data_IF_388216783703
#
_entry.id   IF_388216783703
#
_cell.length_a   1.000
_cell.length_b   1.000
_cell.length_c   1.000
_cell.angle_alpha   90.00
_cell.angle_beta   90.00
_cell.angle_gamma   90.00
#
_symmetry.space_group_name_H-M   'P 1'
#
loop_
_entity.id
_entity.type
_entity.pdbx_description
1 polymer ?
#
# COMPACT_ATOMS: atom_id res chain seq x y z
N UNK A 1 -9.94 15.57 -36.31
CA UNK A 1 -9.79 15.73 -34.67
C UNK A 1 -9.41 14.37 -34.44
N UNK A 2 -7.69 14.44 -33.43
CA UNK A 2 -7.89 13.22 -33.14
C UNK A 2 -8.53 13.58 -31.65
N UNK A 3 -9.33 13.05 -31.58
CA UNK A 3 -9.70 12.42 -30.64
C UNK A 3 -8.79 11.76 -29.10
N UNK A 4 -8.18 12.46 -28.49
CA UNK A 4 -7.45 11.84 -27.19
C UNK A 4 -8.13 10.80 -26.07
N UNK A 5 -7.22 10.07 -26.16
CA UNK A 5 -8.30 8.81 -25.29
C UNK A 5 -8.49 9.62 -23.92
N UNK A 6 -9.67 9.75 -23.72
CA UNK A 6 -9.57 9.82 -21.71
C UNK A 6 -9.38 9.09 -21.26
N UNK A 7 -8.35 9.66 -20.35
CA UNK A 7 -7.59 9.61 -19.06
C UNK A 7 -8.05 9.40 -17.74
N UNK A 8 -8.11 8.74 -16.97
CA UNK A 8 -8.77 8.70 -15.92
C UNK A 8 -7.45 8.44 -14.49
N UNK A 9 -7.70 9.15 -13.29
CA UNK A 9 -6.66 8.65 -12.38
C UNK A 9 -7.76 8.85 -10.80
N UNK A 10 -6.74 8.21 -10.36
CA UNK A 10 -7.88 8.07 -8.51
C UNK A 10 -6.92 8.15 -7.50
N UNK A 11 -7.61 8.65 -6.84
CA UNK A 11 -6.69 9.29 -5.71
C UNK A 11 -7.58 8.29 -4.41
N UNK A 12 -7.06 7.51 -4.07
CA UNK A 12 -7.17 6.41 -2.89
C UNK A 12 -7.71 7.43 -1.42
N UNK A 13 -8.67 7.29 -0.94
CA UNK A 13 -9.17 7.43 0.24
C UNK A 13 -9.61 6.53 1.42
N UNK A 14 -9.37 6.43 2.93
CA UNK A 14 -9.45 5.44 3.94
C UNK A 14 -11.01 6.33 4.54
N UNK A 15 -12.03 5.39 4.57
CA UNK A 15 -12.83 5.87 5.38
C UNK A 15 -12.86 5.19 6.67
N UNK A 16 -13.00 5.83 8.06
CA UNK A 16 -13.05 5.40 9.58
C UNK A 16 -13.85 6.11 10.19
N UNK A 17 -14.15 5.17 11.59
CA UNK A 17 -15.00 5.86 12.41
C UNK A 17 -14.57 7.07 12.67
N UNK A 18 -14.91 7.78 13.56
CA UNK A 18 -15.09 9.05 14.48
C UNK A 18 -13.80 8.89 15.77
N UNK A 19 -12.78 9.49 15.72
CA UNK A 19 -12.03 9.06 16.78
C UNK A 19 -12.84 8.74 18.13
N UNK A 20 -12.08 7.31 18.32
CA UNK A 20 -12.82 6.39 20.15
C UNK A 20 -13.80 6.06 20.09
N UNK A 21 -14.55 5.80 18.81
CA UNK A 21 -15.47 5.52 17.79
C UNK A 21 -15.38 3.80 17.68
N UNK A 22 -16.45 3.05 17.40
CA UNK A 22 -16.50 1.80 16.55
C UNK A 22 -17.83 1.49 16.00
N UNK A 23 -17.68 1.00 14.83
CA UNK A 23 -19.05 0.50 13.82
C UNK A 23 -19.41 -0.98 14.13
N UNK A 24 -18.15 -1.27 14.13
CA UNK A 24 -18.16 -3.16 14.49
C UNK A 24 -17.21 -3.87 14.67
N UNK A 25 -16.99 -5.53 15.16
CA UNK A 25 -16.37 -6.01 16.01
C UNK A 25 -15.31 -6.04 15.72
N UNK A 26 -14.75 -6.37 14.17
CA UNK A 26 -13.56 -6.54 13.70
C UNK A 26 -12.66 -5.20 12.90
N UNK A 27 -11.69 -4.98 13.31
CA UNK A 27 -10.83 -3.85 12.69
C UNK A 27 -9.65 -4.15 11.63
N UNK A 28 -9.63 -3.85 10.75
CA UNK A 28 -8.87 -3.73 9.61
C UNK A 28 -7.83 -2.98 9.39
N UNK A 29 -6.57 -3.01 9.61
CA UNK A 29 -5.39 -2.02 9.76
C UNK A 29 -5.08 -2.32 8.45
N UNK A 30 -5.53 -1.46 7.36
CA UNK A 30 -4.34 -1.14 5.99
C UNK A 30 -3.01 -1.28 6.32
N UNK A 31 -2.10 -1.05 5.75
CA UNK A 31 -0.87 -1.62 5.78
C UNK A 31 -0.32 -0.21 4.68
N UNK A 32 -0.75 0.80 4.84
CA UNK A 32 -0.28 2.27 4.04
C UNK A 32 1.04 2.48 4.22
N UNK A 33 1.69 2.21 5.32
CA UNK A 33 3.44 2.44 5.18
C UNK A 33 4.11 1.36 4.22
N UNK A 34 3.56 0.34 4.03
CA UNK A 34 4.26 -1.09 2.95
C UNK A 34 3.88 0.18 1.61
N UNK A 35 2.44 0.50 1.45
CA UNK A 35 2.02 0.67 0.27
C UNK A 35 2.67 1.64 -0.49
N UNK A 36 3.23 3.19 0.39
CA UNK A 36 3.88 4.03 0.33
C UNK A 36 5.67 3.66 0.09
N UNK A 37 5.92 2.78 0.80
CA UNK A 37 7.27 2.45 0.43
C UNK A 37 7.05 1.87 -0.85
N UNK A 38 6.70 0.92 -0.98
CA UNK A 38 6.78 0.05 -2.49
C UNK A 38 6.23 1.00 -4.19
N UNK A 39 5.42 2.03 -3.45
CA UNK A 39 4.75 3.23 -4.15
C UNK A 39 5.61 3.39 -5.24
N UNK A 40 5.74 2.72 -6.43
CA UNK A 40 6.08 3.15 -7.91
C UNK A 40 7.49 3.00 -8.09
N UNK A 41 7.79 1.63 -7.36
CA UNK A 41 8.96 0.83 -7.10
C UNK A 41 9.33 0.92 -8.81
N UNK A 42 10.64 1.15 -8.87
CA UNK A 42 11.68 1.48 -9.83
C UNK A 42 12.96 0.14 -10.17
N UNK A 43 12.47 -1.21 -9.79
CA UNK A 43 13.54 -2.44 -9.74
C UNK A 43 13.68 -2.50 -11.13
N UNK A 44 12.18 -2.45 -12.01
CA UNK A 44 12.66 -2.85 -13.43
C UNK A 44 13.57 -2.53 -14.29
N UNK A 45 14.57 -1.29 -13.66
CA UNK A 45 15.84 -0.93 -14.51
C UNK A 45 17.00 -1.99 -14.47
N UNK A 46 16.39 -2.62 -13.54
CA UNK A 46 18.00 -3.68 -13.43
C UNK A 46 17.07 -5.01 -13.94
N UNK A 47 16.39 -4.99 -15.52
CA UNK A 47 15.62 -6.59 -15.99
C UNK A 47 16.14 -7.69 -15.37
N UNK A 48 17.14 -7.86 -16.10
CA UNK A 48 18.05 -9.27 -15.81
C UNK A 48 18.16 -9.58 -14.22
N UNK A 49 18.86 -9.06 -13.03
CA UNK A 49 18.55 -9.55 -11.58
C UNK A 49 17.30 -9.95 -11.26
N UNK A 50 15.82 -8.94 -11.91
CA UNK A 50 14.67 -9.13 -11.18
C UNK A 50 14.11 -10.36 -12.05
N UNK A 51 14.08 -10.61 -13.38
CA UNK A 51 14.17 -11.94 -13.93
C UNK A 51 14.65 -13.17 -13.18
N UNK A 52 16.60 -13.18 -12.52
CA UNK A 52 16.71 -13.97 -11.88
C UNK A 52 15.75 -14.12 -10.32
N UNK A 53 15.77 -13.02 -10.23
CA UNK A 53 15.49 -13.29 -8.97
C UNK A 53 13.76 -13.71 -8.45
N UNK A 54 13.18 -13.19 -9.54
CA UNK A 54 11.77 -13.93 -9.68
C UNK A 54 11.38 -15.43 -10.58
N UNK A 55 12.55 -15.49 -11.33
CA UNK A 55 12.46 -16.33 -12.25
C UNK A 55 11.37 -16.33 -13.56
N UNK A 56 10.85 -14.76 -13.51
CA UNK A 56 9.96 -14.67 -14.56
C UNK A 56 9.96 -13.09 -15.47
N UNK A 57 9.72 -12.82 -16.22
CA UNK A 57 9.83 -11.68 -17.28
C UNK A 57 9.46 -10.73 -16.83
N UNK A 58 10.28 -9.94 -16.11
CA UNK A 58 9.07 -8.40 -15.94
C UNK A 58 8.28 -8.28 -17.00
N UNK A 59 6.77 -7.62 -16.81
CA UNK A 59 5.83 -6.71 -17.76
C UNK A 59 5.47 -5.38 -17.02
N UNK A 60 6.10 -4.29 -17.56
CA UNK A 60 5.82 -3.26 -17.13
C UNK A 60 4.52 -2.59 -17.90
N UNK A 61 3.45 -2.08 -17.48
CA UNK A 61 2.16 -1.36 -17.84
C UNK A 61 3.03 -0.14 -18.38
N UNK A 62 1.84 0.54 -19.87
CA UNK A 62 2.68 2.21 -19.91
C UNK A 62 2.47 2.96 -19.19
N UNK A 63 2.28 2.67 -18.16
CA UNK A 63 1.95 3.37 -16.41
C UNK A 63 3.35 4.17 -15.66
N UNK A 64 3.38 2.30 -16.13
CA UNK A 64 4.67 2.03 -15.26
C UNK A 64 6.13 3.01 -15.76
N UNK A 65 6.22 2.32 -17.37
CA UNK A 65 7.23 3.38 -18.40
C UNK A 65 7.20 4.59 -17.95
N UNK A 66 6.09 5.21 -18.37
CA UNK A 66 5.69 6.60 -17.92
C UNK A 66 6.66 7.11 -16.79
N UNK A 67 5.96 6.71 -15.43
CA UNK A 67 6.57 7.02 -14.25
C UNK A 67 8.28 6.65 -14.97
N UNK A 68 9.00 5.96 -14.85
CA UNK A 68 10.23 5.60 -15.33
C UNK A 68 10.71 6.73 -16.04
N UNK A 69 10.33 7.32 -16.84
CA UNK A 69 10.99 8.38 -17.83
C UNK A 69 10.38 9.80 -17.01
N UNK A 70 9.52 9.79 -16.71
CA UNK A 70 9.06 11.41 -15.45
C UNK A 70 9.23 11.29 -13.70
N UNK A 71 10.73 11.16 -13.90
CA UNK A 71 11.70 11.05 -12.33
C UNK A 71 10.90 12.28 -11.46
N UNK A 72 10.84 13.21 -12.06
CA UNK A 72 10.46 14.90 -11.99
C UNK A 72 9.05 14.78 -10.47
N UNK A 73 8.41 13.50 -10.88
CA UNK A 73 6.72 13.09 -10.37
C UNK A 73 7.33 12.64 -8.72
N UNK A 74 8.66 12.66 -8.42
CA UNK A 74 9.24 12.06 -7.47
C UNK A 74 9.67 10.11 -7.44
N UNK A 75 10.93 10.06 -6.86
CA UNK A 75 11.04 8.74 -6.63
C UNK A 75 10.67 7.94 -5.35
N UNK A 76 10.74 6.49 -6.15
CA UNK A 76 10.41 5.37 -5.26
C UNK A 76 11.71 4.92 -4.16
N UNK A 77 11.47 4.95 -2.80
CA UNK A 77 12.21 4.53 -1.82
C UNK A 77 12.82 3.58 -1.87
N UNK A 78 12.36 2.44 -3.30
CA UNK A 78 13.38 1.64 -3.80
C UNK A 78 14.25 2.05 -4.85
N UNK A 79 14.18 3.11 -5.15
CA UNK A 79 15.25 3.94 -6.47
C UNK A 79 16.49 4.10 -5.57
N UNK A 80 17.06 4.54 -7.00
CA UNK A 80 18.66 5.32 -6.41
C UNK A 80 18.67 6.77 -7.58
N UNK A 81 19.19 7.64 -6.51
CA UNK A 81 19.74 8.93 -7.57
C UNK A 81 20.89 8.79 -8.37
N UNK A 82 21.37 9.57 -9.45
CA UNK A 82 22.08 9.44 -10.19
C UNK A 82 23.51 9.36 -9.87
N UNK A 83 23.47 9.33 -8.18
CA UNK A 83 25.22 8.99 -8.00
C UNK A 83 25.10 7.36 -7.11
N UNK A 84 23.82 6.48 -7.26
CA UNK A 84 23.74 5.53 -7.09
C UNK A 84 23.72 5.56 -4.97
N UNK A 85 23.07 6.97 -4.83
CA UNK A 85 22.67 6.91 -3.13
C UNK A 85 21.04 6.62 -3.40
N UNK A 86 20.77 5.61 -2.22
CA UNK A 86 19.24 5.20 -1.98
C UNK A 86 18.75 6.11 -1.60
N UNK A 87 17.34 6.51 -1.95
CA UNK A 87 16.16 7.38 -2.01
C UNK A 87 15.40 7.29 -0.39
N UNK A 88 16.23 7.68 0.58
CA UNK A 88 15.89 8.35 1.97
C UNK A 88 13.92 8.22 2.30
N UNK A 89 13.76 9.44 1.37
CA UNK A 89 12.26 9.94 1.41
C UNK A 89 11.53 10.64 0.42
N UNK A 90 10.41 9.77 0.64
CA UNK A 90 9.45 10.05 -0.43
C UNK A 90 8.27 10.35 -0.16
N UNK A 91 7.01 11.25 -1.25
CA UNK A 91 6.32 12.27 -1.10
C UNK A 91 4.75 11.14 -1.48
N UNK A 92 3.48 11.38 -0.21
CA UNK A 92 2.46 10.56 -0.73
C UNK A 92 2.11 11.52 -1.62
N UNK A 93 2.28 12.89 -2.05
CA UNK A 93 1.87 13.80 -3.16
C UNK A 93 2.11 13.61 -3.91
N UNK A 94 2.01 12.62 -4.84
CA UNK A 94 2.21 12.03 -6.15
C UNK A 94 1.54 10.92 -6.96
N UNK A 95 1.44 10.86 -8.37
CA UNK A 95 1.04 9.43 -8.65
C UNK A 95 1.46 8.50 -7.91
N UNK A 96 0.70 7.80 -7.70
CA UNK A 96 0.63 6.04 -6.73
C UNK A 96 0.19 5.25 -7.87
N UNK A 97 1.08 4.50 -8.29
CA UNK A 97 -0.05 3.35 -9.93
C UNK A 97 -0.18 1.78 -8.31
N UNK A 98 0.76 2.02 -7.71
CA UNK A 98 0.18 0.41 -7.06
C UNK A 98 -1.06 0.72 -5.95
N UNK A 99 -1.73 1.84 -5.41
CA UNK A 99 -3.03 1.99 -4.92
C UNK A 99 -3.89 2.26 -6.38
N UNK A 100 -4.02 2.68 -7.43
CA UNK A 100 -4.89 2.63 -8.68
C UNK A 100 -6.01 1.00 -8.59
N UNK A 101 -7.07 1.00 -8.58
CA UNK A 101 -7.45 0.18 -9.55
C UNK A 101 -7.19 -0.75 -10.18
N UNK A 102 -7.28 -1.99 -9.99
CA UNK A 102 -6.89 -3.24 -11.22
C UNK A 102 -5.35 -3.03 -11.11
N UNK A 103 -4.37 -2.51 -10.49
CA UNK A 103 -2.82 -2.23 -10.97
C UNK A 103 -2.65 -3.57 -10.37
N UNK A 104 -1.22 -4.44 -11.61
CA UNK A 104 -0.55 -5.65 -11.15
C UNK A 104 0.80 -4.93 -11.35
N UNK A 105 1.55 -5.77 -10.59
CA UNK A 105 2.81 -5.36 -9.85
C UNK A 105 3.69 -5.65 -11.28
N UNK A 106 4.20 -4.89 -11.62
CA UNK A 106 5.19 -5.40 -12.74
C UNK A 106 6.16 -6.42 -12.67
N UNK A 107 6.75 -6.89 -11.70
CA UNK A 107 7.69 -8.70 -11.00
C UNK A 107 6.49 -9.66 -11.23
N UNK A 108 5.18 -9.54 -10.98
CA UNK A 108 4.34 -10.13 -10.90
C UNK A 108 2.98 -10.12 -11.33
N UNK A 109 2.68 -10.68 -12.43
CA UNK A 109 1.29 -10.12 -12.99
C UNK A 109 -0.21 -10.05 -12.01
N UNK A 110 0.53 -10.40 -11.09
CA UNK A 110 -0.56 -10.50 -9.85
C UNK A 110 -1.10 -8.95 -9.46
N UNK A 111 -2.34 -8.81 -8.57
CA UNK A 111 -2.86 -7.71 -7.75
C UNK A 111 -1.74 -7.56 -6.49
N UNK A 112 -1.48 -6.44 -6.05
CA UNK A 112 -0.60 -6.04 -5.28
C UNK A 112 -0.73 -5.24 -4.01
N UNK A 113 -0.50 -5.31 -2.74
CA UNK A 113 -0.52 -4.00 -1.69
C UNK A 113 -2.14 -3.86 -1.93
N UNK A 114 -2.52 -2.38 -1.86
CA UNK A 114 -4.01 -2.17 -2.35
C UNK A 114 -5.07 -2.97 -2.85
N UNK A 115 -5.11 -3.74 -3.98
CA UNK A 115 -5.40 -4.53 -4.52
C UNK A 115 -5.74 -5.66 -4.30
N UNK A 116 -4.67 -5.93 -3.24
CA UNK A 116 -4.45 -7.71 -3.10
C UNK A 116 -5.31 -7.72 -1.40
N UNK A 117 -5.12 -6.76 -1.02
CA UNK A 117 -6.01 -6.49 0.08
C UNK A 117 -7.27 -6.54 -0.06
N UNK A 118 -8.03 -6.02 -1.21
CA UNK A 118 -9.06 -5.65 -1.67
C UNK A 118 -9.83 -6.85 -1.59
N UNK A 119 -9.18 -7.98 -1.87
CA UNK A 119 -9.40 -9.45 -1.34
C UNK A 119 -10.10 -10.08 -0.20
N UNK A 120 -9.78 -9.43 1.35
CA UNK A 120 -9.98 -9.51 2.58
C UNK A 120 -10.93 -8.77 2.56
N UNK A 121 -11.40 -7.74 2.46
CA UNK A 121 -12.31 -6.56 2.37
C UNK A 121 -13.62 -7.54 1.47
N UNK A 122 -13.42 -7.99 0.27
CA UNK A 122 -14.62 -8.32 -0.37
C UNK A 122 -14.88 -10.01 0.06
N UNK A 123 -14.09 -10.60 1.09
CA UNK A 123 -14.56 -11.79 1.46
C UNK A 123 -15.04 -11.64 3.08
N UNK A 124 -15.01 -10.53 3.52
CA UNK A 124 -15.08 -9.92 4.99
C UNK A 124 -17.09 -9.88 4.51
N UNK A 125 -17.40 -8.75 3.25
CA UNK A 125 -18.42 -8.37 2.78
C UNK A 125 -19.49 -9.90 2.40
N UNK A 126 -18.55 -10.56 1.39
CA UNK A 126 -19.67 -11.81 0.94
C UNK A 126 -19.60 -12.98 2.08
N UNK A 127 -19.15 -12.60 3.49
CA UNK A 127 -19.38 -13.23 4.94
C UNK A 127 -20.63 -12.70 5.54
N UNK A 128 -20.71 -11.51 5.03
CA UNK A 128 -21.74 -10.37 5.85
C UNK A 128 -20.82 -10.11 7.46
N UNK A 129 -19.66 -9.77 7.25
CA UNK A 129 -19.05 -9.21 8.58
C UNK A 129 -18.57 -7.94 8.12
N UNK A 130 -19.13 -7.36 8.90
CA UNK A 130 -18.60 -6.07 9.56
C UNK A 130 -17.27 -5.33 10.08
N UNK A 131 -17.04 -4.76 9.61
CA UNK A 131 -15.97 -4.09 10.14
C UNK A 131 -15.52 -2.67 10.01
N UNK A 132 -14.20 -2.14 10.61
CA UNK A 132 -13.93 -0.54 10.59
C UNK A 132 -12.77 -0.55 9.91
N UNK A 133 -11.99 0.28 9.03
CA UNK A 133 -10.58 0.20 8.62
C UNK A 133 -10.33 1.37 8.99
N UNK A 134 -8.81 1.47 9.53
CA UNK A 134 -7.58 1.78 9.95
C UNK A 134 -7.03 1.95 8.87
N UNK A 135 -6.15 3.00 9.18
CA UNK A 135 -4.50 2.88 8.65
C UNK A 135 -3.44 2.95 9.48
N UNK A 136 -2.11 2.62 8.82
CA UNK A 136 -1.00 2.57 9.85
C UNK A 136 -1.30 3.65 10.35
N UNK A 137 -0.96 5.08 10.03
CA UNK A 137 -1.08 6.69 10.54
C UNK A 137 -2.41 6.38 11.52
N UNK A 138 -3.05 5.67 11.07
CA UNK A 138 -4.26 6.36 12.80
C UNK A 138 -3.51 5.17 14.04
N UNK A 139 -3.14 3.86 13.55
CA UNK A 139 -2.32 3.18 14.89
C UNK A 139 -0.97 4.06 15.41
N UNK A 140 -0.50 4.23 14.73
CA UNK A 140 1.00 5.06 14.84
C UNK A 140 0.52 6.22 16.01
N UNK A 141 -0.85 7.01 15.72
CA UNK A 141 -0.82 8.00 16.61
C UNK A 141 -2.08 7.42 17.68
N UNK A 142 -2.39 6.58 17.95
CA UNK A 142 -3.58 6.33 18.56
C UNK A 142 -2.81 5.08 19.42
N UNK A 143 -2.18 4.12 18.92
CA UNK A 143 -1.48 3.26 19.56
C UNK A 143 -1.99 2.31 19.92
N UNK A 144 -2.48 1.43 21.37
CA UNK A 144 -3.10 0.24 21.82
C UNK A 144 -4.32 0.68 21.79
N UNK A 145 -4.56 2.10 22.32
CA UNK A 145 -6.18 2.49 22.94
C UNK A 145 -7.18 2.30 21.25
N UNK A 146 -6.65 2.27 20.42
CA UNK A 146 -7.00 1.99 18.92
C UNK A 146 -7.70 0.74 18.83
N UNK A 147 -6.51 -0.40 19.02
CA UNK A 147 -6.37 -1.80 18.75
C UNK A 147 -7.79 -2.46 19.84
N UNK A 148 -7.25 -1.84 21.17
CA UNK A 148 -8.47 -2.06 22.63
C UNK A 148 -9.48 -2.31 23.00
N UNK A 149 -10.35 -1.57 21.41
CA UNK A 149 -11.51 -1.10 21.09
C UNK A 149 -12.31 -2.51 19.92
N UNK A 150 -11.68 -3.09 19.86
CA UNK A 150 -12.03 -4.59 19.07
C UNK A 150 -11.33 -5.81 19.31
N UNK A 151 -12.60 -6.66 19.47
CA UNK A 151 -12.19 -7.73 19.53
C UNK A 151 -11.50 -8.69 19.01
N UNK A 152 -11.31 -7.59 17.65
CA UNK A 152 -10.54 -8.99 16.78
C UNK A 152 -9.74 -7.82 15.06
N UNK A 153 -8.43 -7.96 15.32
CA UNK A 153 -7.66 -6.87 14.86
C UNK A 153 -7.20 -8.08 13.33
N UNK A 154 -7.43 -7.41 12.00
CA UNK A 154 -6.97 -7.65 11.22
C UNK A 154 -5.85 -7.10 10.69
N UNK A 155 -4.82 -7.16 9.97
CA UNK A 155 -3.85 -6.82 8.85
C UNK A 155 -3.60 -6.80 7.46
N UNK A 156 -3.73 -6.16 6.79
CA UNK A 156 -3.56 -6.23 4.98
C UNK A 156 -2.75 -7.22 4.66
N UNK A 157 -2.33 -7.68 3.57
CA UNK A 157 -1.23 -9.26 2.94
C UNK A 157 -0.22 -8.96 3.34
N UNK A 158 0.44 -7.40 3.37
CA UNK A 158 1.66 -7.36 3.41
C UNK A 158 2.03 -6.32 4.54
N UNK A 159 1.91 -6.28 5.92
CA UNK A 159 2.56 -5.02 6.83
C UNK A 159 3.80 -5.25 7.18
N UNK A 160 4.84 -4.50 6.30
CA UNK A 160 6.46 -4.99 6.47
C UNK A 160 6.84 -3.87 6.96
N UNK A 161 6.08 -2.44 6.94
CA UNK A 161 6.78 -1.40 7.91
C UNK A 161 5.94 -0.77 8.95
N UNK A 162 6.47 -1.00 9.76
CA UNK A 162 5.98 -0.78 10.95
C UNK A 162 7.00 0.67 11.86
N UNK A 163 6.33 1.11 12.65
CA UNK A 163 6.51 2.08 13.37
C UNK A 163 7.37 1.35 14.92
N UNK A 164 8.14 1.84 15.54
CA UNK A 164 8.01 1.75 17.10
C UNK A 164 6.66 1.34 17.84
N UNK A 165 5.49 2.82 17.74
CA UNK A 165 4.90 3.10 18.45
C UNK A 165 3.52 2.05 17.87
N UNK A 166 3.46 1.77 16.36
CA UNK A 166 2.45 0.35 15.68
C UNK A 166 3.14 -1.10 16.51
N UNK A 167 4.47 -1.10 16.78
CA UNK A 167 5.00 -2.31 17.14
C UNK A 167 4.42 -2.87 18.36
N UNK A 168 4.78 -1.44 19.48
CA UNK A 168 4.57 -1.46 21.13
C UNK A 168 2.91 -1.80 20.92
N UNK A 169 2.40 -1.42 19.77
CA UNK A 169 0.91 -1.20 20.17
C UNK A 169 0.43 -2.76 19.90
N UNK A 170 0.82 -3.12 19.17
CA UNK A 170 0.40 -4.86 18.57
C UNK A 170 0.97 -5.93 19.94
N UNK A 171 2.19 -5.54 20.41
CA UNK A 171 2.13 -6.19 21.65
C UNK A 171 1.97 -5.91 22.70
N UNK A 172 1.35 -4.70 23.07
CA UNK A 172 0.48 -4.63 23.94
C UNK A 172 -0.97 -4.77 24.02
N UNK A 173 -1.79 -5.21 22.94
CA UNK A 173 -2.88 -5.82 22.02
C UNK A 173 -2.83 -7.47 22.77
N UNK A 174 -1.72 -8.06 22.02
CA UNK A 174 -1.30 -9.25 22.54
C UNK A 174 -1.40 -9.84 23.72
N UNK A 175 -1.06 -8.98 25.11
CA UNK A 175 -1.14 -9.30 25.99
C UNK A 175 -2.22 -9.21 26.93
N UNK A 176 -3.43 -8.74 26.34
CA UNK A 176 -4.71 -7.98 27.15
C UNK A 176 -5.24 -8.96 26.68
#
# INVERSE_FOLDING_TARGET
>A
GVESPETEDYVPFFVRPPKGQTTAKVCLIIPTNSYMAYSNDNLATNSVVAELLSGRVPIMQASDLYLNEHREYGLSTYSCHSDGSGVCFSSRLRPILNMRPKYRHWLSPSLWQLNADLHLTDWLEAKGIDYDVHTDEDLDREGVDLLNRYPVVLTGSHPEYSSENMLTAYEAYQQA
#
